data_IF_293478402230
#
_entry.id   IF_293478402230
#
_cell.length_a   1.000
_cell.length_b   1.000
_cell.length_c   1.000
_cell.angle_alpha   90.00
_cell.angle_beta   90.00
_cell.angle_gamma   90.00
#
_symmetry.space_group_name_H-M   'P 1'
#
loop_
_entity.id
_entity.type
_entity.pdbx_description
1 polymer ?
#
# COMPACT_ATOMS: atom_id res chain seq x y z
N UNK A 1 10.04 10.94 -5.51
CA UNK A 1 8.83 11.20 -6.03
C UNK A 1 7.27 11.87 -5.39
N UNK A 2 6.45 12.04 -5.99
CA UNK A 2 5.45 13.03 -5.21
C UNK A 2 4.35 11.89 -4.65
N UNK A 3 3.62 11.94 -3.87
CA UNK A 3 2.39 10.58 -3.54
C UNK A 3 0.94 10.98 -4.42
N UNK A 4 1.03 10.47 -5.41
CA UNK A 4 -0.62 10.70 -6.73
C UNK A 4 -0.26 9.31 -7.18
N UNK A 5 -1.50 9.10 -7.93
CA UNK A 5 -1.98 7.90 -8.37
C UNK A 5 -1.16 8.21 -10.00
N UNK A 6 -1.04 9.53 -10.25
CA UNK A 6 -0.41 9.06 -11.26
C UNK A 6 0.92 8.62 -11.25
N UNK A 7 1.31 8.56 -9.98
CA UNK A 7 3.30 7.97 -9.35
C UNK A 7 2.34 6.43 -9.69
N UNK A 8 1.66 5.89 -9.25
CA UNK A 8 1.42 4.37 -8.83
C UNK A 8 1.54 3.32 -10.45
N UNK A 9 2.82 3.29 -11.24
CA UNK A 9 3.28 2.91 -12.20
C UNK A 9 4.37 2.05 -12.46
N UNK A 10 4.60 1.46 -13.67
CA UNK A 10 5.97 0.74 -13.88
C UNK A 10 7.59 1.50 -13.70
N UNK A 11 7.19 2.70 -13.72
CA UNK A 11 8.52 3.55 -13.50
C UNK A 11 8.82 3.65 -12.20
N UNK A 12 8.02 3.63 -11.28
CA UNK A 12 7.97 3.95 -9.88
C UNK A 12 8.47 2.77 -8.99
N UNK A 13 7.48 1.27 -9.72
CA UNK A 13 8.00 0.50 -8.93
C UNK A 13 9.58 0.16 -9.05
N UNK A 14 9.80 0.26 -10.77
CA UNK A 14 11.37 0.33 -11.06
C UNK A 14 11.96 0.83 -10.12
N UNK A 15 12.17 2.05 -10.03
CA UNK A 15 12.54 2.78 -8.91
C UNK A 15 12.80 2.77 -7.37
N UNK A 16 11.79 1.75 -7.16
CA UNK A 16 11.62 1.24 -5.74
C UNK A 16 12.68 0.19 -5.91
N UNK A 17 12.96 -0.90 -6.88
CA UNK A 17 13.59 -1.57 -6.62
C UNK A 17 14.76 -1.66 -6.96
N UNK A 18 15.25 -0.58 -7.80
CA UNK A 18 16.78 -0.19 -8.07
C UNK A 18 17.56 0.05 -6.62
N UNK A 19 16.18 0.98 -5.57
CA UNK A 19 16.69 1.51 -4.72
C UNK A 19 16.95 0.68 -3.72
N UNK A 20 16.10 -0.70 -3.68
CA UNK A 20 16.54 -1.63 -2.55
C UNK A 20 17.81 -2.47 -2.80
N UNK A 21 17.87 -2.44 -4.30
CA UNK A 21 19.13 -3.40 -4.43
C UNK A 21 20.47 -2.52 -4.46
N UNK A 22 20.55 -1.16 -4.48
CA UNK A 22 21.25 -0.10 -4.53
C UNK A 22 21.48 0.01 -2.75
N UNK A 23 20.82 -0.17 -2.05
CA UNK A 23 21.16 -0.47 -0.67
C UNK A 23 21.36 -1.66 -0.09
N UNK A 24 21.93 -2.56 -0.98
CA UNK A 24 22.50 -3.91 0.04
C UNK A 24 21.16 -4.85 -0.06
N UNK A 25 19.51 -4.84 -0.39
CA UNK A 25 18.72 -5.37 -0.01
C UNK A 25 18.97 -7.60 -0.53
N UNK A 26 18.29 -7.65 0.15
CA UNK A 26 18.44 -9.59 0.44
C UNK A 26 17.24 -9.69 1.27
N UNK A 27 16.90 -11.38 0.65
CA UNK A 27 15.92 -12.18 1.62
C UNK A 27 15.40 -11.83 2.59
N UNK A 28 16.42 -11.61 3.57
CA UNK A 28 15.94 -11.18 5.36
C UNK A 28 15.67 -9.71 4.86
N UNK A 29 15.37 -8.66 4.15
CA UNK A 29 15.00 -7.50 3.90
C UNK A 29 13.59 -7.58 4.32
N UNK A 30 13.44 -6.55 5.26
CA UNK A 30 11.61 -6.05 5.51
C UNK A 30 11.53 -4.85 4.85
N UNK A 31 10.48 -4.82 4.17
CA UNK A 31 9.41 -3.66 3.44
C UNK A 31 8.15 -3.25 4.16
N UNK A 32 8.39 -1.75 4.97
CA UNK A 32 7.55 -1.20 5.56
C UNK A 32 7.22 -0.19 4.92
N UNK A 33 6.13 -0.30 4.03
CA UNK A 33 5.57 0.94 3.78
C UNK A 33 4.31 2.02 4.57
N UNK A 34 5.05 3.18 4.95
CA UNK A 34 4.40 4.29 5.97
C UNK A 34 3.72 5.22 5.02
N UNK A 35 2.49 5.11 5.29
CA UNK A 35 1.44 5.86 4.28
C UNK A 35 0.19 5.61 3.87
N UNK A 36 -0.65 6.14 2.89
CA UNK A 36 -1.73 5.42 2.48
C UNK A 36 -1.78 4.45 0.98
N UNK A 37 -2.94 3.96 0.36
CA UNK A 37 -3.23 2.88 -0.04
C UNK A 37 -1.98 3.33 -1.21
N UNK A 38 -1.65 4.22 -2.10
CA UNK A 38 -0.81 4.13 -2.90
C UNK A 38 0.74 3.25 -2.78
N UNK A 39 1.39 4.03 -1.27
CA UNK A 39 2.47 3.58 -0.70
C UNK A 39 2.12 2.43 -0.88
N UNK A 40 1.71 1.81 0.01
CA UNK A 40 0.69 0.71 0.76
C UNK A 40 1.18 -0.34 -0.61
N UNK A 41 0.40 -0.50 -1.60
CA UNK A 41 0.77 -0.93 -3.01
C UNK A 41 1.70 -0.99 -3.56
N UNK A 42 2.57 0.16 -4.19
CA UNK A 42 3.43 0.10 -5.38
C UNK A 42 4.33 -0.75 -4.30
N UNK A 43 4.97 -0.22 -2.61
CA UNK A 43 5.81 -0.91 -1.89
C UNK A 43 5.32 -2.42 -1.35
N UNK A 44 4.39 -2.65 -1.92
CA UNK A 44 3.51 -4.08 -1.77
C UNK A 44 3.78 -4.81 -2.34
N UNK A 45 3.51 -4.51 -3.91
CA UNK A 45 4.26 -4.79 -5.42
C UNK A 45 5.67 -5.05 -5.00
N UNK A 46 6.50 -4.00 -5.28
CA UNK A 46 8.37 -4.44 -4.74
C UNK A 46 8.32 -5.28 -3.93
N UNK A 47 7.70 -5.77 -3.14
CA UNK A 47 8.16 -6.71 -1.69
C UNK A 47 7.66 -8.23 -2.00
N UNK A 48 6.94 -8.46 -3.03
CA UNK A 48 6.31 -9.44 -3.69
C UNK A 48 7.23 -9.82 -4.60
N UNK A 49 7.74 -9.05 -4.89
CA UNK A 49 8.76 -9.42 -6.83
C UNK A 49 9.80 -9.46 -5.75
N UNK A 50 10.69 -8.62 -5.38
CA UNK A 50 12.24 -8.76 -4.75
C UNK A 50 12.45 -10.28 -3.96
N UNK A 51 13.52 -10.87 -4.61
CA UNK A 51 13.69 -12.19 -4.47
C UNK A 51 12.78 -13.43 -4.18
N UNK A 52 11.41 -12.94 -5.36
CA UNK A 52 10.39 -13.64 -5.43
C UNK A 52 9.46 -13.86 -3.95
N UNK A 53 9.46 -12.68 -2.92
CA UNK A 53 8.81 -12.54 -1.85
C UNK A 53 10.02 -11.96 -0.36
N UNK A 54 9.88 -10.85 0.05
CA UNK A 54 10.23 -10.82 1.35
C UNK A 54 8.74 -10.04 1.66
N UNK A 55 9.66 -9.45 3.47
CA UNK A 55 8.31 -9.62 4.08
C UNK A 55 7.78 -8.30 3.88
N UNK A 56 7.00 -7.96 4.23
CA UNK A 56 5.95 -6.85 4.06
C UNK A 56 5.42 -6.95 5.87
N UNK A 57 5.40 -5.53 5.83
CA UNK A 57 4.84 -4.88 7.10
C UNK A 57 3.75 -3.85 6.77
N UNK A 58 2.81 -3.62 6.90
CA UNK A 58 2.07 -2.12 6.53
C UNK A 58 2.15 -1.34 7.65
N UNK A 59 2.23 -0.17 7.38
CA UNK A 59 1.82 0.53 8.17
C UNK A 59 1.18 1.74 7.40
N UNK A 60 -0.30 1.55 7.62
CA UNK A 60 -1.61 2.92 7.36
C UNK A 60 -1.22 3.96 8.03
N UNK A 61 -1.25 5.16 7.10
CA UNK A 61 -1.69 6.54 7.59
C UNK A 61 -2.38 6.83 7.53
N UNK A 62 -3.39 6.27 6.42
CA UNK A 62 -4.76 7.02 6.43
C UNK A 62 -5.60 6.00 6.34
N UNK A 63 -7.11 6.70 6.96
CA UNK A 63 -8.13 5.84 7.65
C UNK A 63 -8.52 4.84 6.70
N UNK A 64 -8.99 4.97 5.44
CA UNK A 64 -9.17 4.16 4.61
C UNK A 64 -8.48 3.09 4.31
N UNK A 65 -6.93 3.73 4.26
CA UNK A 65 -6.15 2.19 3.81
C UNK A 65 -5.96 1.59 5.25
N UNK A 66 -6.03 1.97 6.25
CA UNK A 66 -6.20 1.02 7.71
C UNK A 66 -7.59 -0.17 7.75
N UNK A 67 -8.33 0.39 6.37
CA UNK A 67 -9.71 -0.25 6.76
C UNK A 67 -10.30 -0.78 5.33
N UNK A 68 -9.62 -0.63 4.39
CA UNK A 68 -9.52 -1.39 2.93
C UNK A 68 -8.39 -1.90 2.68
N UNK A 69 -7.29 -1.41 2.16
CA UNK A 69 -6.08 -1.90 1.49
C UNK A 69 -4.93 -2.64 2.43
N UNK A 70 -4.52 -2.21 3.44
CA UNK A 70 -3.69 -2.30 4.24
C UNK A 70 -4.13 -3.49 5.43
N UNK A 71 -5.03 -3.49 5.99
CA UNK A 71 -5.20 -4.63 6.83
C UNK A 71 -5.94 -5.88 6.44
N UNK A 72 -6.42 -5.45 5.43
CA UNK A 72 -7.06 -7.03 4.86
C UNK A 72 -6.76 -7.02 3.20
N UNK A 73 -5.98 -6.28 2.50
CA UNK A 73 -5.44 -7.03 1.49
C UNK A 73 -4.01 -7.17 0.95
N UNK A 74 -4.09 -8.84 0.58
CA UNK A 74 -2.88 -9.53 -0.22
C UNK A 74 -2.88 -8.40 -1.54
N UNK A 75 -3.82 -7.73 -1.94
CA UNK A 75 -3.78 -7.32 -3.57
C UNK A 75 -2.88 -6.25 -3.77
N UNK A 76 -1.80 -6.57 -4.20
CA UNK A 76 -0.52 -5.29 -4.33
C UNK A 76 -0.22 -5.29 -5.50
N UNK A 77 -0.93 -3.94 -6.60
CA UNK A 77 -0.68 -3.43 -8.00
C UNK A 77 -0.68 -1.86 -8.56
N UNK A 78 -0.29 -1.98 -9.38
CA UNK A 78 0.42 -0.60 -10.20
C UNK A 78 -0.93 -0.57 -11.46
N UNK A 79 -0.91 0.92 -11.80
CA UNK A 79 -1.41 1.42 -13.10
C UNK A 79 -0.99 0.74 -13.89
N UNK A 80 -1.29 0.54 -15.86
CA UNK A 80 -0.42 0.51 -16.80
C UNK A 80 -1.57 0.87 -17.72
N UNK A 81 -1.12 1.81 -18.52
CA UNK A 81 -1.25 2.24 -20.16
C UNK A 81 -2.35 2.55 -19.72
N UNK A 82 -3.13 3.16 -18.64
CA UNK A 82 -4.46 4.01 -18.69
C UNK A 82 -5.58 3.31 -17.62
N UNK A 83 -5.28 1.55 -17.60
CA UNK A 83 -5.35 0.70 -16.51
C UNK A 83 -5.36 1.01 -15.26
N UNK A 84 -6.41 1.24 -14.36
CA UNK A 84 -5.97 1.05 -12.96
C UNK A 84 -5.73 -0.64 -12.64
N UNK A 85 -4.84 -0.41 -11.12
CA UNK A 85 -4.73 -2.05 -10.45
C UNK A 85 -4.99 -3.11 -11.33
N UNK A 86 -4.18 -3.17 -12.48
CA UNK A 86 -3.89 -4.20 -13.64
C UNK A 86 -2.84 -5.19 -14.06
N UNK A 87 -1.74 -4.35 -13.28
CA UNK A 87 -1.02 -5.30 -13.16
C UNK A 87 -0.29 -5.40 -11.63
N UNK A 88 -0.25 -6.50 -11.14
CA UNK A 88 -0.10 -7.20 -9.46
C UNK A 88 0.12 -8.42 -9.32
N UNK A 89 -0.15 -8.89 -7.92
CA UNK A 89 0.39 -9.73 -7.67
C UNK A 89 -0.61 -9.96 -5.98
N UNK A 90 -0.62 -11.01 -5.63
CA UNK A 90 -1.34 -11.59 -4.29
C UNK A 90 -0.10 -11.40 -2.97
N UNK A 91 0.25 -10.84 -2.16
CA UNK A 91 1.12 -10.80 -1.26
C UNK A 91 0.84 -10.52 0.00
N UNK A 92 0.80 -11.20 0.90
CA UNK A 92 0.54 -11.56 2.57
C UNK A 92 1.21 -10.65 3.12
N UNK A 93 0.82 -9.64 3.88
CA UNK A 93 1.16 -9.07 5.50
C UNK A 93 1.97 -9.65 6.45
N UNK A 94 3.24 -9.71 6.80
CA UNK A 94 3.34 -10.52 8.07
C UNK A 94 2.65 -9.78 8.64
N UNK A 95 2.36 -8.45 9.01
CA UNK A 95 1.60 -7.90 10.29
C UNK A 95 1.31 -6.50 9.61
N UNK A 96 0.17 -5.66 10.16
CA UNK A 96 -0.68 -4.13 9.91
C UNK A 96 -0.06 -3.76 11.24
N UNK A 97 0.77 -2.56 11.09
CA UNK A 97 0.55 -1.39 12.53
C UNK A 97 0.08 -0.31 12.20
N UNK A 98 -0.83 -0.43 12.93
CA UNK A 98 -2.07 0.96 12.89
C UNK A 98 -1.94 1.92 13.96
N UNK A 99 -1.60 3.10 13.64
CA UNK A 99 -1.12 3.76 14.91
C UNK A 99 -2.64 4.77 14.53
N UNK A 100 -3.66 5.32 15.15
CA UNK A 100 -4.24 6.12 15.04
C UNK A 100 -4.23 7.65 15.23
N UNK A 101 -3.16 7.69 15.86
CA UNK A 101 -2.27 9.45 16.03
C UNK A 101 -1.92 9.62 15.10
N UNK A 102 -1.98 8.93 13.55
CA UNK A 102 -2.11 9.15 12.26
C UNK A 102 -3.24 10.05 11.65
N UNK A 103 -4.59 10.11 12.50
CA UNK A 103 -5.28 10.26 11.68
C UNK A 103 -5.93 11.40 12.36
N UNK A 104 -5.05 12.50 13.17
CA UNK A 104 -5.54 13.53 13.91
C UNK A 104 -4.39 14.40 12.72
N UNK A 105 -4.06 14.18 11.73
CA UNK A 105 -3.14 14.91 10.84
C UNK A 105 -3.90 14.83 9.25
N UNK A 106 -4.77 14.03 9.40
CA UNK A 106 -5.52 13.91 7.66
C UNK A 106 -6.88 14.85 7.80
N UNK A 107 -6.49 15.47 6.32
CA UNK A 107 -7.73 16.20 6.54
C UNK A 107 -8.99 15.71 6.49
N UNK A 108 -10.20 16.44 6.98
CA UNK A 108 -11.35 16.00 6.74
C UNK A 108 -11.95 15.25 5.57
N UNK A 109 -11.53 15.57 4.06
CA UNK A 109 -12.06 14.74 3.20
C UNK A 109 -11.36 13.28 3.06
N UNK A 110 -10.06 13.11 3.27
CA UNK A 110 -10.00 11.50 3.71
C UNK A 110 -10.51 11.16 4.56
N UNK A 111 -10.65 11.53 5.92
CA UNK A 111 -11.39 11.01 6.66
C UNK A 111 -12.55 10.67 6.65
N UNK A 112 -13.51 11.34 5.76
CA UNK A 112 -14.73 11.43 4.69
C UNK A 112 -14.90 9.96 4.30
N UNK A 113 -13.64 9.70 3.23
CA UNK A 113 -13.68 9.10 1.95
C UNK A 113 -13.48 7.46 2.94
N UNK A 114 -12.78 7.54 3.79
CA UNK A 114 -12.89 6.40 4.75
C UNK A 114 -14.14 5.69 5.57
N UNK A 115 -14.40 6.93 5.90
CA UNK A 115 -16.32 6.55 6.64
C UNK A 115 -17.29 6.08 5.29
N UNK A 116 -16.86 6.87 4.32
CA UNK A 116 -17.54 5.90 3.23
C UNK A 116 -17.74 4.31 2.97
N UNK A 117 -16.13 4.16 3.18
CA UNK A 117 -16.20 2.42 3.19
C UNK A 117 -16.50 1.79 4.35
N UNK A 118 -16.30 2.55 5.64
CA UNK A 118 -17.11 1.90 6.58
C UNK A 118 -18.02 1.24 7.02
N UNK A 119 -19.39 2.60 5.79
CA UNK A 119 -20.44 2.54 5.98
C UNK A 119 -21.15 2.17 5.00
N UNK A 120 -20.61 1.07 4.11
CA UNK A 120 -20.39 0.20 2.88
C UNK A 120 -20.27 -1.52 3.73
N UNK A 121 -19.75 -1.10 4.55
CA UNK A 121 -19.58 -2.37 5.51
C UNK A 121 -20.40 -2.75 6.03
N UNK A 122 -20.69 -1.93 7.34
CA UNK A 122 -21.96 -2.07 7.98
C UNK A 122 -23.36 -1.66 6.98
N UNK A 123 -23.12 -1.83 5.87
CA UNK A 123 -24.66 -1.79 5.24
C UNK A 123 -24.46 -3.10 4.55
N UNK A 124 -23.62 -3.54 4.42
CA UNK A 124 -23.61 -5.22 4.08
C UNK A 124 -23.24 -6.06 4.89
N UNK A 125 -22.96 -5.98 5.95
CA UNK A 125 -22.75 -7.12 7.42
C UNK A 125 -23.12 -6.75 7.89
N UNK A 126 -23.98 -5.65 8.70
CA UNK A 126 -24.43 -4.75 10.28
C UNK A 126 -26.02 -5.24 9.80
#
# INVERSE_FOLDING_TARGET
>A
MGVSEQNKTMASLDHILETFLKGGGSRKTVVMPVGGGIVANTYGLAAGLLFRGIRLVQCPTSFLNAHDAAASSQKQAINHTGYKNIVGLYHVPTMALIDTSFYETLGVTELKAGLGELTKNAALFG
#
